data_IF_313925582470
#
_entry.id   IF_313925582470
#
_cell.length_a   1.000
_cell.length_b   1.000
_cell.length_c   1.000
_cell.angle_alpha   90.00
_cell.angle_beta   90.00
_cell.angle_gamma   90.00
#
_symmetry.space_group_name_H-M   'P 1'
#
loop_
_entity.id
_entity.type
_entity.pdbx_description
1 polymer ?
#
# COMPACT_ATOMS: atom_id res chain seq x y z
N UNK A 1 6.18 20.14 34.83
CA UNK A 1 7.22 19.72 34.18
C UNK A 1 6.95 21.10 32.49
N UNK A 2 8.08 21.06 32.13
CA UNK A 2 8.02 22.04 31.41
C UNK A 2 7.50 21.70 29.87
N UNK A 3 6.48 22.55 29.70
CA UNK A 3 6.05 21.63 28.05
C UNK A 3 7.10 22.69 27.24
N UNK A 4 7.49 21.77 26.10
CA UNK A 4 8.14 22.00 24.57
C UNK A 4 7.71 23.11 23.86
N UNK A 5 8.32 23.49 23.72
CA UNK A 5 8.02 24.79 22.97
C UNK A 5 7.34 24.73 21.39
N UNK A 6 6.54 25.13 20.91
CA UNK A 6 6.60 24.54 19.27
C UNK A 6 7.93 24.85 18.22
N UNK A 7 8.58 24.79 17.78
CA UNK A 7 9.34 24.75 16.95
C UNK A 7 9.09 25.85 16.01
N UNK A 8 10.21 26.36 15.50
CA UNK A 8 9.80 28.00 14.22
C UNK A 8 10.12 27.13 13.42
N UNK A 9 9.13 27.68 12.16
CA UNK A 9 9.44 27.32 10.85
C UNK A 9 10.61 27.40 10.26
N UNK A 10 11.47 28.50 10.50
CA UNK A 10 12.91 28.90 10.67
C UNK A 10 13.80 27.26 11.05
N UNK A 11 13.53 27.07 12.00
CA UNK A 11 14.49 25.96 12.30
C UNK A 11 13.89 24.86 12.27
N UNK A 12 12.57 24.64 11.53
CA UNK A 12 12.28 23.01 10.56
C UNK A 12 13.18 23.30 9.34
N UNK A 13 13.05 24.44 8.72
CA UNK A 13 13.89 24.74 7.11
C UNK A 13 15.30 24.32 7.72
N UNK A 14 15.78 24.68 8.66
CA UNK A 14 17.47 24.63 8.92
C UNK A 14 17.71 23.07 9.37
N UNK A 15 17.00 22.11 10.31
CA UNK A 15 16.83 20.86 10.49
C UNK A 15 16.82 19.84 8.65
N UNK A 16 16.02 20.25 8.18
CA UNK A 16 15.71 19.70 7.16
C UNK A 16 17.11 19.65 6.00
N UNK A 17 17.60 21.08 6.07
CA UNK A 17 18.26 21.15 5.21
C UNK A 17 19.44 20.29 5.92
N UNK A 18 20.26 20.17 6.90
CA UNK A 18 21.04 19.55 7.85
C UNK A 18 21.07 18.53 7.35
N UNK A 19 19.59 17.39 7.60
CA UNK A 19 19.34 16.71 7.63
C UNK A 19 20.13 15.86 6.45
N UNK A 20 19.58 16.62 5.25
CA UNK A 20 19.42 16.74 3.65
C UNK A 20 20.86 16.21 3.72
N UNK A 21 21.79 17.18 4.26
CA UNK A 21 23.48 17.07 3.48
C UNK A 21 23.86 16.38 4.33
N UNK A 22 23.73 15.86 5.49
CA UNK A 22 24.10 14.72 6.26
C UNK A 22 23.59 13.13 6.13
N UNK A 23 22.62 12.92 5.47
CA UNK A 23 21.84 11.62 4.83
C UNK A 23 21.19 10.96 6.16
N UNK A 24 20.60 12.24 7.15
CA UNK A 24 19.80 12.04 8.43
C UNK A 24 18.79 11.92 8.43
N UNK A 25 17.77 11.40 9.22
CA UNK A 25 15.96 10.82 9.05
C UNK A 25 16.35 12.76 10.13
N UNK A 26 14.87 13.24 10.03
CA UNK A 26 14.39 13.99 10.54
C UNK A 26 13.38 13.79 10.95
N UNK A 27 13.12 13.94 12.50
CA UNK A 27 11.68 12.81 12.99
C UNK A 27 11.15 14.07 13.95
N UNK A 28 10.06 14.42 13.60
CA UNK A 28 9.18 15.49 14.39
C UNK A 28 7.90 14.72 14.85
N UNK A 29 7.75 14.82 16.41
CA UNK A 29 6.48 14.86 16.94
C UNK A 29 5.31 15.57 16.96
N UNK A 30 4.47 15.65 16.16
CA UNK A 30 3.45 16.57 15.56
C UNK A 30 2.35 16.71 16.72
N UNK A 31 1.88 15.59 17.45
CA UNK A 31 1.11 15.61 18.63
C UNK A 31 1.67 14.13 19.61
N UNK A 32 1.08 14.68 21.09
CA UNK A 32 1.29 13.84 22.15
C UNK A 32 0.22 12.55 22.29
N UNK A 33 -0.29 11.86 22.66
CA UNK A 33 -1.31 10.95 23.31
C UNK A 33 -1.63 10.91 25.15
N UNK A 34 -0.55 11.78 25.49
CA UNK A 34 -0.67 11.45 27.05
C UNK A 34 -0.43 9.89 27.56
N UNK A 35 0.15 9.31 27.14
CA UNK A 35 0.66 7.89 27.24
C UNK A 35 -0.69 7.11 27.34
N UNK A 36 -1.73 7.30 26.39
CA UNK A 36 -2.50 6.91 26.39
C UNK A 36 -2.80 5.92 24.60
N UNK A 37 -3.37 4.81 24.67
CA UNK A 37 -3.57 4.02 23.64
C UNK A 37 -3.66 4.32 22.13
N UNK A 38 -4.95 5.14 22.48
CA UNK A 38 -5.44 5.86 21.36
C UNK A 38 -6.15 7.25 21.66
N UNK A 39 -6.05 8.20 20.69
CA UNK A 39 -6.20 9.52 21.09
C UNK A 39 -7.02 10.24 19.63
N UNK A 40 -8.02 11.15 19.64
CA UNK A 40 -8.54 12.09 18.68
C UNK A 40 -7.90 13.46 18.81
N UNK A 41 -7.70 13.67 17.49
CA UNK A 41 -7.19 15.43 17.89
C UNK A 41 -8.41 16.16 17.64
N UNK A 42 -7.28 17.82 18.94
CA UNK A 42 -8.03 18.60 19.46
C UNK A 42 -8.53 19.35 17.42
N UNK A 43 -9.09 20.43 17.59
CA UNK A 43 -9.13 21.62 16.70
C UNK A 43 -7.92 22.16 16.24
N UNK A 44 -6.68 21.81 16.79
CA UNK A 44 -5.65 22.83 16.25
C UNK A 44 -4.17 21.45 16.61
N UNK A 45 -4.77 20.36 16.54
CA UNK A 45 -3.78 19.32 16.56
C UNK A 45 -4.45 17.96 15.08
N UNK A 46 -3.32 17.83 14.42
CA UNK A 46 -1.82 18.04 14.80
C UNK A 46 -1.55 19.25 13.67
N UNK A 47 -0.15 19.48 14.35
CA UNK A 47 0.24 20.20 13.69
C UNK A 47 1.67 19.84 13.05
N UNK A 48 0.87 19.29 11.76
CA UNK A 48 2.07 18.92 10.79
C UNK A 48 2.67 19.90 9.48
N UNK A 49 4.12 19.99 9.55
CA UNK A 49 4.54 20.95 8.59
C UNK A 49 4.28 20.70 7.46
N UNK A 50 4.21 21.28 6.57
CA UNK A 50 3.68 21.18 4.97
C UNK A 50 5.06 20.63 4.21
N UNK A 51 6.08 20.48 4.60
CA UNK A 51 6.89 20.45 3.90
C UNK A 51 7.49 18.50 4.46
N UNK A 52 6.47 17.83 5.35
CA UNK A 52 6.95 16.83 5.48
C UNK A 52 6.87 15.72 4.54
N UNK A 53 7.35 14.68 4.37
CA UNK A 53 7.58 13.49 2.95
C UNK A 53 6.35 12.17 3.84
N UNK A 54 6.56 12.14 4.95
CA UNK A 54 6.13 11.28 5.38
C UNK A 54 5.22 11.34 6.50
N UNK A 55 3.95 10.97 7.52
CA UNK A 55 3.44 10.74 7.92
C UNK A 55 2.74 9.44 8.53
N UNK A 56 3.22 9.35 9.54
CA UNK A 56 3.08 8.16 10.81
C UNK A 56 1.84 8.36 11.93
N UNK A 57 0.73 7.77 11.51
CA UNK A 57 -0.31 7.88 12.61
C UNK A 57 -0.53 6.79 13.18
N UNK A 58 -0.19 7.11 14.57
CA UNK A 58 -0.45 5.52 15.54
C UNK A 58 -1.21 5.70 16.52
N UNK A 59 -1.89 4.03 16.38
CA UNK A 59 -2.54 3.57 17.82
C UNK A 59 -1.92 2.22 18.28
N UNK A 60 -2.74 2.50 19.77
CA UNK A 60 -2.15 1.40 20.72
C UNK A 60 -3.45 0.63 20.26
N UNK A 61 -2.91 -0.98 19.86
CA UNK A 61 -3.95 -1.89 20.04
C UNK A 61 -4.52 -2.47 21.10
N UNK A 62 -3.75 -2.34 22.24
CA UNK A 62 -3.81 -2.68 24.11
C UNK A 62 -5.25 -2.05 24.74
N UNK A 63 -6.19 -0.87 23.68
CA UNK A 63 -7.03 -0.16 23.86
C UNK A 63 -8.48 -1.28 23.20
N UNK A 64 -8.29 -2.26 22.27
CA UNK A 64 -9.30 -2.83 21.73
C UNK A 64 -9.50 -4.03 23.10
N UNK A 65 -11.10 -3.96 23.01
CA UNK A 65 -11.31 -4.72 24.11
C UNK A 65 -11.68 -4.04 25.92
N UNK A 66 -10.94 -3.20 25.67
CA UNK A 66 -11.21 -1.89 26.59
C UNK A 66 -12.50 -1.08 26.60
N UNK A 67 -13.04 -0.62 27.70
CA UNK A 67 -14.29 0.84 27.50
C UNK A 67 -13.55 1.81 27.25
N UNK A 68 -14.38 2.45 26.34
CA UNK A 68 -14.37 4.17 25.86
C UNK A 68 -13.94 5.27 26.94
N UNK A 69 -12.88 5.27 27.13
CA UNK A 69 -12.87 6.05 28.41
C UNK A 69 -11.40 6.77 28.53
N UNK A 70 -10.96 7.79 29.48
CA UNK A 70 -10.08 8.53 29.48
C UNK A 70 -8.99 7.79 30.07
N UNK A 71 -9.27 6.68 30.60
CA UNK A 71 -7.95 5.52 31.13
C UNK A 71 -7.55 5.00 29.93
N UNK A 72 -7.87 4.94 28.76
CA UNK A 72 -7.59 4.51 27.03
C UNK A 72 -7.39 5.34 26.05
N UNK A 73 -8.31 6.33 25.81
CA UNK A 73 -8.77 7.06 25.27
C UNK A 73 -7.95 8.58 25.86
N UNK A 74 -6.76 9.26 24.77
CA UNK A 74 -7.23 11.05 25.24
C UNK A 74 -8.50 11.70 24.29
N UNK A 75 -8.77 12.12 24.86
CA UNK A 75 -10.48 13.33 24.38
C UNK A 75 -11.68 12.09 23.39
N UNK A 76 -11.54 11.79 24.81
CA UNK A 76 -12.85 10.17 24.55
C UNK A 76 -14.03 10.71 23.88
N UNK A 77 -14.44 12.42 24.42
CA UNK A 77 -15.27 12.79 23.20
C UNK A 77 -15.69 12.96 22.06
N UNK A 78 -14.57 13.35 21.70
CA UNK A 78 -13.77 13.64 20.26
C UNK A 78 -13.82 11.90 19.56
N UNK A 79 -13.49 11.15 20.25
CA UNK A 79 -13.13 9.82 19.47
C UNK A 79 -14.38 9.06 19.48
N UNK A 80 -15.51 9.15 20.49
CA UNK A 80 -16.47 9.01 20.38
C UNK A 80 -17.12 9.49 19.55
N UNK A 81 -17.37 10.95 18.90
CA UNK A 81 -18.08 11.26 17.78
C UNK A 81 -17.72 10.66 16.53
N UNK A 82 -16.49 10.60 16.62
CA UNK A 82 -15.88 10.04 14.83
C UNK A 82 -15.82 8.33 14.89
N UNK A 83 -15.74 7.83 16.18
CA UNK A 83 -15.74 6.46 15.62
C UNK A 83 -17.42 5.79 16.11
N UNK A 84 -18.21 6.74 16.67
CA UNK A 84 -19.73 6.27 16.56
C UNK A 84 -19.94 5.46 17.73
N UNK A 85 -19.23 5.14 18.43
CA UNK A 85 -19.31 4.59 19.79
C UNK A 85 -19.71 5.56 21.38
N UNK A 86 -20.97 4.84 22.41
CA UNK A 86 -20.79 5.75 23.21
C UNK A 86 -20.14 5.47 24.38
N UNK A 87 -19.45 6.49 24.94
CA UNK A 87 -18.65 6.35 26.17
C UNK A 87 -19.02 5.56 27.23
N UNK A 88 -18.57 4.58 27.51
CA UNK A 88 -18.11 2.83 28.36
C UNK A 88 -18.34 1.97 27.41
N UNK A 89 -18.49 2.14 26.35
CA UNK A 89 -18.98 0.84 25.33
C UNK A 89 -17.16 0.82 24.75
N UNK A 90 -17.85 -1.08 24.69
CA UNK A 90 -16.04 -1.83 24.14
C UNK A 90 -15.72 -1.26 22.77
N UNK A 91 -14.21 -0.67 23.04
CA UNK A 91 -13.57 -0.30 21.82
C UNK A 91 -13.13 -1.25 21.18
N UNK A 92 -14.20 -1.35 19.67
CA UNK A 92 -13.76 -2.28 18.92
C UNK A 92 -12.87 -1.97 17.26
N UNK A 93 -12.41 -3.10 16.85
CA UNK A 93 -11.31 -3.02 15.85
C UNK A 93 -11.85 -1.93 14.56
N UNK A 94 -13.64 -2.15 14.76
CA UNK A 94 -13.91 -1.04 13.36
C UNK A 94 -14.36 0.56 14.19
N UNK A 95 -14.57 0.55 15.15
CA UNK A 95 -14.27 2.16 15.85
C UNK A 95 -13.01 2.67 16.05
N UNK A 96 -11.88 1.51 16.38
CA UNK A 96 -10.36 2.44 15.75
C UNK A 96 -10.14 2.58 14.19
N UNK A 97 -10.41 1.66 13.51
CA UNK A 97 -10.53 1.87 11.81
C UNK A 97 -11.17 3.30 11.52
N UNK A 98 -12.63 3.85 12.02
CA UNK A 98 -13.18 4.53 11.59
C UNK A 98 -12.97 5.96 12.26
N UNK A 99 -12.34 6.12 13.31
CA UNK A 99 -11.05 6.97 13.76
C UNK A 99 -10.07 7.37 13.07
N UNK A 100 -9.72 6.32 12.72
CA UNK A 100 -8.20 6.26 12.06
C UNK A 100 -8.60 7.00 10.62
N UNK A 101 -9.30 6.58 10.04
CA UNK A 101 -9.80 7.04 8.56
C UNK A 101 -10.96 8.15 8.49
N UNK A 102 -10.86 8.68 8.95
CA UNK A 102 -12.04 10.39 9.82
C UNK A 102 -11.15 11.69 9.12
N UNK A 103 -11.51 11.90 8.14
CA UNK A 103 -10.79 13.13 7.89
C UNK A 103 -10.40 14.45 8.76
N UNK A 104 -11.28 14.24 10.26
CA UNK A 104 -10.98 14.98 10.65
C UNK A 104 -10.49 14.75 12.22
N UNK A 105 -10.03 12.91 11.88
CA UNK A 105 -9.17 12.11 13.24
C UNK A 105 -7.71 11.33 12.15
N UNK A 106 -7.55 10.76 11.63
CA UNK A 106 -6.20 10.10 11.67
C UNK A 106 -5.69 10.42 10.56
N UNK A 107 -6.63 10.85 9.25
CA UNK A 107 -6.41 11.91 8.22
C UNK A 107 -5.73 13.01 8.33
N UNK A 108 -6.36 14.05 9.84
CA UNK A 108 -6.44 15.33 9.90
C UNK A 108 -5.24 15.97 9.60
N UNK A 109 -5.34 16.87 8.73
CA UNK A 109 -3.60 18.19 8.39
C UNK A 109 -2.76 17.44 7.74
N UNK A 110 -2.78 15.94 7.26
CA UNK A 110 -1.71 15.11 6.31
C UNK A 110 -1.81 15.75 5.16
N UNK A 111 -0.52 16.47 4.70
CA UNK A 111 0.09 16.93 3.33
C UNK A 111 -0.41 15.88 2.57
N UNK A 112 -1.10 17.10 1.25
CA UNK A 112 -1.84 15.87 -0.19
C UNK A 112 -0.63 14.79 -0.51
N UNK A 113 0.50 15.63 -0.40
CA UNK A 113 1.69 14.87 -1.41
C UNK A 113 2.91 13.44 -0.18
N UNK A 114 2.25 13.85 0.97
CA UNK A 114 3.16 13.14 2.05
C UNK A 114 2.53 11.81 2.12
N UNK A 115 3.24 10.92 2.13
CA UNK A 115 3.08 8.82 2.62
C UNK A 115 2.68 9.15 3.53
N UNK A 116 1.77 8.16 3.53
CA UNK A 116 0.34 8.63 4.87
C UNK A 116 0.92 6.77 5.18
N UNK A 117 1.53 6.81 6.67
CA UNK A 117 1.43 5.20 7.17
C UNK A 117 0.67 4.92 8.61
N UNK A 118 -0.03 4.25 8.88
CA UNK A 118 -0.32 3.61 9.89
C UNK A 118 0.33 2.29 11.07
N UNK A 119 1.24 2.63 11.95
CA UNK A 119 1.23 1.86 12.59
C UNK A 119 0.11 1.41 13.94
N UNK A 120 -0.30 0.46 13.78
CA UNK A 120 -0.81 -0.35 14.30
C UNK A 120 0.17 -1.24 15.56
N UNK A 121 0.27 -0.30 16.81
CA UNK A 121 1.24 -0.46 17.99
C UNK A 121 0.91 -1.19 19.21
N UNK A 122 1.54 -1.83 19.99
CA UNK A 122 1.26 -2.15 21.19
C UNK A 122 0.28 -4.12 20.58
N UNK A 123 0.96 -4.59 19.71
CA UNK A 123 0.24 -5.62 19.16
C UNK A 123 1.38 -7.31 20.21
N UNK A 124 1.37 -6.71 21.20
CA UNK A 124 2.10 -7.84 22.34
C UNK A 124 1.26 -9.15 22.35
N UNK A 125 0.47 -9.05 21.87
CA UNK A 125 -0.49 -11.00 22.23
C UNK A 125 -0.35 -11.46 20.71
N UNK A 126 -0.55 -12.52 20.37
CA UNK A 126 -1.23 -13.19 19.02
C UNK A 126 -2.41 -13.17 18.59
N UNK A 127 -3.59 -12.60 19.44
CA UNK A 127 -4.72 -12.50 19.12
C UNK A 127 -5.04 -10.60 18.75
N UNK A 128 -4.10 -9.70 19.33
CA UNK A 128 -4.25 -8.13 19.41
C UNK A 128 -3.34 -8.28 17.53
N UNK A 129 -2.24 -8.91 17.29
CA UNK A 129 -1.88 -8.91 15.78
C UNK A 129 -2.97 -9.18 15.00
N UNK A 130 -3.28 -10.63 15.63
CA UNK A 130 -4.36 -11.32 14.62
C UNK A 130 -5.18 -10.00 14.20
N UNK A 131 -6.22 -9.26 15.17
CA UNK A 131 -6.74 -7.99 15.02
C UNK A 131 -6.81 -7.33 14.12
N UNK A 132 -5.13 -7.00 14.52
CA UNK A 132 -4.93 -5.60 13.63
C UNK A 132 -4.37 -6.09 12.28
N UNK A 133 -4.29 -7.31 12.08
CA UNK A 133 -4.05 -8.21 10.55
C UNK A 133 -5.20 -8.11 10.09
N UNK A 134 -6.20 -7.68 10.35
CA UNK A 134 -7.85 -8.18 10.03
C UNK A 134 -7.91 -6.66 9.84
N UNK A 135 -7.97 -5.46 10.01
CA UNK A 135 -8.03 -4.32 9.96
C UNK A 135 -6.97 -3.78 8.65
N UNK A 136 -5.58 -4.53 8.44
CA UNK A 136 -4.93 -4.02 7.23
C UNK A 136 -5.73 -3.48 5.64
N UNK A 137 -6.80 -4.77 5.64
CA UNK A 137 -7.35 -4.36 4.18
C UNK A 137 -7.94 -3.20 4.28
N UNK A 138 -8.67 -2.81 5.05
CA UNK A 138 -9.81 -1.59 4.85
C UNK A 138 -8.81 -0.32 5.28
N UNK A 139 -7.60 -0.27 6.11
CA UNK A 139 -6.71 1.21 6.37
C UNK A 139 -5.76 0.98 5.18
N UNK A 140 -5.71 0.10 4.37
CA UNK A 140 -4.75 0.33 3.01
C UNK A 140 -5.66 0.64 1.79
N UNK A 141 -7.05 0.70 2.17
CA UNK A 141 -7.92 2.00 1.28
C UNK A 141 -7.64 3.66 1.74
N UNK A 142 -7.49 3.92 2.68
CA UNK A 142 -6.84 4.97 3.26
C UNK A 142 -5.27 5.41 3.87
N UNK A 143 -4.43 4.75 3.14
CA UNK A 143 -2.86 4.35 3.97
C UNK A 143 -1.96 3.80 2.86
N UNK A 144 -1.23 4.31 2.35
CA UNK A 144 -0.03 3.80 1.73
C UNK A 144 0.72 2.21 2.40
N UNK A 145 0.45 2.48 3.55
CA UNK A 145 1.37 1.11 4.10
C UNK A 145 0.75 1.62 5.46
N UNK A 146 0.61 -0.34 5.81
CA UNK A 146 -0.61 -0.49 7.69
C UNK A 146 0.96 -0.98 8.07
N UNK A 147 1.96 -0.78 8.92
CA UNK A 147 2.35 -1.49 10.02
C UNK A 147 2.05 -1.83 11.30
N UNK A 148 1.77 -3.09 11.70
CA UNK A 148 1.78 -4.10 12.45
C UNK A 148 2.45 -4.48 13.65
N UNK A 149 3.14 -3.73 14.65
CA UNK A 149 4.11 -4.33 14.90
C UNK A 149 4.26 -4.13 17.42
N UNK A 150 5.03 -4.71 17.53
CA UNK A 150 5.49 -4.61 18.83
C UNK A 150 6.46 -4.20 19.26
N UNK A 151 7.05 -3.24 19.72
CA UNK A 151 7.89 -2.69 19.98
C UNK A 151 8.72 -3.57 21.43
N UNK A 152 7.45 -3.84 22.44
CA UNK A 152 8.20 -4.88 23.58
C UNK A 152 8.66 -5.96 22.78
N UNK A 153 8.44 -6.31 21.85
CA UNK A 153 8.81 -7.87 21.18
C UNK A 153 9.46 -7.91 19.99
N UNK A 154 10.17 -6.99 19.68
CA UNK A 154 10.59 -6.21 18.40
C UNK A 154 10.29 -6.90 16.92
N UNK A 155 8.74 -7.04 16.93
CA UNK A 155 8.22 -7.79 15.81
C UNK A 155 7.22 -6.67 15.09
N UNK A 156 7.35 -6.80 13.38
CA UNK A 156 7.06 -5.73 12.73
C UNK A 156 6.65 -6.32 11.58
N UNK A 157 5.58 -6.00 11.09
CA UNK A 157 4.65 -6.85 9.42
C UNK A 157 4.40 -5.23 9.03
N UNK A 158 4.79 -5.33 7.73
CA UNK A 158 4.21 -3.88 7.04
C UNK A 158 3.37 -4.64 5.85
N UNK A 159 2.39 -4.17 6.09
CA UNK A 159 1.17 -4.42 4.63
C UNK A 159 1.20 -3.28 3.75
N UNK A 160 1.32 -3.59 2.31
CA UNK A 160 1.06 -2.49 1.17
C UNK A 160 0.75 -3.40 0.61
N UNK A 161 -0.08 -2.13 -0.29
CA UNK A 161 -0.88 -3.12 -1.64
C UNK A 161 0.26 -3.08 -2.59
N UNK A 162 0.20 -4.60 -3.26
CA UNK A 162 1.64 -4.70 -4.39
C UNK A 162 0.57 -4.86 -5.54
N UNK A 163 1.44 -4.42 -6.43
CA UNK A 163 0.42 -4.49 -8.16
C UNK A 163 0.90 -5.43 -9.00
N UNK A 164 0.31 -5.79 -9.73
CA UNK A 164 0.88 -6.61 -10.91
C UNK A 164 0.37 -5.70 -12.44
N UNK A 165 2.08 -5.89 -12.65
CA UNK A 165 2.29 -5.62 -14.27
C UNK A 165 2.21 -7.01 -15.09
N UNK A 166 1.16 -7.36 -15.84
CA UNK A 166 1.44 -8.07 -16.56
C UNK A 166 1.88 -7.73 -18.31
N UNK A 167 2.68 -8.52 -18.54
CA UNK A 167 3.61 -8.50 -19.63
C UNK A 167 2.58 -8.74 -20.73
N UNK A 168 1.99 -7.78 -21.95
CA UNK A 168 0.81 -8.06 -22.75
C UNK A 168 1.29 -7.97 -24.38
N UNK A 169 2.91 -7.17 -24.78
CA UNK A 169 2.90 -6.40 -25.54
C UNK A 169 3.51 -7.29 -26.24
N UNK A 170 4.07 -8.67 -25.99
CA UNK A 170 5.21 -9.45 -26.79
C UNK A 170 4.48 -10.29 -28.37
N UNK A 171 5.17 -9.87 -29.78
CA UNK A 171 4.72 -10.22 -30.71
C UNK A 171 5.35 -11.87 -30.77
N UNK A 172 4.62 -12.83 -31.14
CA UNK A 172 4.65 -14.16 -31.28
C UNK A 172 5.02 -14.20 -32.70
N UNK A 173 6.80 -13.99 -33.09
CA UNK A 173 6.87 -14.56 -34.38
C UNK A 173 7.13 -15.58 -34.62
N UNK A 174 7.35 -16.75 -33.98
CA UNK A 174 7.49 -18.10 -34.21
C UNK A 174 6.11 -19.03 -34.17
N UNK A 175 5.14 -18.50 -34.07
CA UNK A 175 3.74 -18.91 -33.84
C UNK A 175 2.87 -18.47 -34.66
N UNK A 176 2.91 -17.43 -35.37
CA UNK A 176 1.79 -16.72 -36.41
C UNK A 176 0.47 -15.90 -35.67
N UNK A 177 0.29 -15.97 -34.36
CA UNK A 177 -0.55 -15.92 -33.73
C UNK A 177 -0.23 -15.14 -32.79
N UNK A 178 -1.07 -13.83 -31.60
CA UNK A 178 -0.31 -13.51 -30.59
C UNK A 178 -0.84 -14.71 -29.05
N UNK A 179 0.09 -14.74 -28.73
CA UNK A 179 0.15 -16.09 -27.28
C UNK A 179 -0.71 -15.96 -26.28
N UNK A 180 -0.87 -14.04 -26.31
CA UNK A 180 -1.66 -14.05 -25.24
C UNK A 180 -2.98 -14.15 -25.12
N UNK A 181 -3.15 -14.19 -26.27
CA UNK A 181 -4.99 -14.61 -27.38
C UNK A 181 -5.02 -15.87 -26.85
N UNK A 182 -4.42 -16.83 -27.24
CA UNK A 182 -4.57 -18.23 -26.96
C UNK A 182 -5.43 -18.70 -26.05
N UNK A 183 -6.21 -20.03 -26.03
CA UNK A 183 -7.20 -20.09 -25.08
C UNK A 183 -6.68 -21.08 -23.83
N UNK A 184 -7.32 -21.08 -22.69
CA UNK A 184 -6.60 -22.05 -21.81
C UNK A 184 -7.96 -21.89 -21.02
N UNK A 185 -8.57 -22.75 -21.15
CA UNK A 185 -9.66 -23.30 -20.09
C UNK A 185 -10.83 -22.48 -20.55
N UNK A 186 -11.11 -22.48 -22.09
CA UNK A 186 -12.23 -21.13 -22.51
C UNK A 186 -12.12 -19.77 -22.44
N UNK A 187 -10.60 -19.43 -21.93
CA UNK A 187 -10.41 -17.96 -21.77
C UNK A 187 -9.03 -17.80 -22.32
N UNK A 188 -8.68 -16.57 -23.18
CA UNK A 188 -7.60 -15.92 -23.44
C UNK A 188 -6.30 -16.02 -22.16
N UNK A 189 -4.90 -16.53 -22.86
CA UNK A 189 -4.53 -16.39 -21.76
C UNK A 189 -3.95 -15.08 -20.58
N UNK A 190 -4.26 -13.68 -21.75
CA UNK A 190 -4.27 -12.51 -20.66
C UNK A 190 -5.49 -12.44 -19.72
N UNK A 191 -6.55 -12.82 -20.28
CA UNK A 191 -7.69 -12.76 -19.53
C UNK A 191 -7.82 -13.81 -18.05
N UNK A 192 -6.95 -14.95 -18.33
CA UNK A 192 -6.89 -15.79 -17.18
C UNK A 192 -6.00 -15.17 -16.26
N UNK A 193 -4.38 -15.05 -16.57
CA UNK A 193 -3.40 -14.09 -16.08
C UNK A 193 -4.05 -12.72 -14.96
N UNK A 194 -5.22 -11.68 -15.55
CA UNK A 194 -5.44 -10.74 -15.29
C UNK A 194 -6.27 -10.97 -14.12
N UNK A 195 -7.77 -12.31 -14.22
CA UNK A 195 -8.43 -12.69 -13.46
C UNK A 195 -7.32 -13.16 -11.99
N UNK A 196 -6.53 -13.99 -12.80
CA UNK A 196 -5.70 -15.02 -11.06
C UNK A 196 -4.57 -13.56 -10.28
N UNK A 197 -4.42 -12.51 -11.16
CA UNK A 197 -3.99 -11.37 -10.43
C UNK A 197 -5.26 -10.51 -9.78
N UNK A 198 -6.11 -9.95 -10.05
CA UNK A 198 -6.93 -10.05 -9.05
C UNK A 198 -7.70 -10.99 -8.17
N UNK A 199 -7.72 -11.76 -8.36
CA UNK A 199 -8.82 -12.97 -7.18
C UNK A 199 -6.85 -13.37 -6.00
N UNK A 200 -5.78 -13.04 -6.18
CA UNK A 200 -4.92 -12.95 -5.34
C UNK A 200 -4.85 -11.64 -4.66
N UNK A 201 -5.95 -10.37 -4.80
CA UNK A 201 -5.50 -9.44 -4.10
C UNK A 201 -4.40 -7.93 -4.27
N UNK A 202 -3.97 -8.40 -6.04
CA UNK A 202 -3.16 -7.41 -6.32
C UNK A 202 -3.46 -6.04 -6.87
N UNK A 203 -3.07 -5.11 -6.30
CA UNK A 203 -3.87 -3.88 -6.56
C UNK A 203 -2.90 -2.41 -6.87
N UNK A 204 -2.46 -1.69 -7.84
CA UNK A 204 -3.67 -1.99 -9.38
C UNK A 204 -3.08 -2.66 -9.70
N UNK A 205 -3.94 -3.65 -10.91
CA UNK A 205 -3.59 -4.50 -12.39
C UNK A 205 -2.88 -3.80 -13.30
N UNK A 206 -2.32 -3.89 -13.72
CA UNK A 206 -1.25 -2.96 -14.86
C UNK A 206 -1.53 -4.33 -16.22
N UNK A 207 -2.00 -3.92 -17.02
CA UNK A 207 -1.40 -4.96 -18.14
C UNK A 207 -1.05 -4.19 -19.27
N UNK A 208 0.33 -4.34 -20.08
CA UNK A 208 1.21 -3.38 -20.91
C UNK A 208 0.75 -4.66 -22.06
N UNK A 209 0.15 -3.59 -22.73
CA UNK A 209 -0.31 -4.08 -24.41
C UNK A 209 0.69 -3.26 -25.30
N UNK A 210 0.92 -4.40 -26.95
CA UNK A 210 1.52 -3.62 -27.73
C UNK A 210 1.05 -4.44 -28.94
N UNK A 211 1.67 -5.53 -29.92
CA UNK A 211 1.59 -6.28 -30.33
C UNK A 211 -0.05 -6.52 -30.35
N UNK A 212 -0.90 -6.49 -31.34
CA UNK A 212 -2.42 -6.78 -31.45
C UNK A 212 -2.80 -5.98 -29.99
N UNK A 213 -2.61 -5.23 -30.03
CA UNK A 213 -3.17 -4.62 -28.87
C UNK A 213 -4.96 -3.95 -28.57
N UNK A 214 -5.67 -3.86 -29.89
CA UNK A 214 -7.03 -3.76 -29.76
C UNK A 214 -7.42 -5.32 -29.43
N UNK A 215 -7.05 -6.75 -29.46
CA UNK A 215 -7.25 -7.62 -29.66
C UNK A 215 -7.38 -7.98 -27.92
N UNK A 216 -5.85 -7.34 -27.08
CA UNK A 216 -5.72 -7.80 -26.08
C UNK A 216 -7.18 -6.92 -24.80
N UNK A 217 -7.30 -5.78 -25.46
CA UNK A 217 -7.85 -5.02 -24.92
C UNK A 217 -9.09 -5.26 -24.69
N UNK A 218 -9.48 -5.82 -25.66
CA UNK A 218 -11.31 -6.31 -26.16
C UNK A 218 -11.11 -7.65 -25.00
N UNK A 219 -10.37 -8.23 -25.02
CA UNK A 219 -10.54 -9.84 -24.09
C UNK A 219 -10.67 -9.40 -22.48
N UNK A 220 -10.24 -7.91 -21.93
CA UNK A 220 -10.47 -7.21 -20.34
C UNK A 220 -11.22 -6.20 -20.23
N UNK A 221 -12.09 -5.73 -21.18
CA UNK A 221 -12.89 -4.84 -20.78
C UNK A 221 -13.75 -4.37 -19.65
N UNK A 222 -14.37 -5.63 -19.01
CA UNK A 222 -15.35 -6.27 -18.29
C UNK A 222 -14.14 -6.22 -17.00
N UNK A 223 -12.72 -6.28 -16.60
CA UNK A 223 -12.07 -6.32 -15.65
C UNK A 223 -11.70 -5.17 -14.77
N UNK A 224 -11.39 -5.15 -14.06
CA UNK A 224 -10.83 -3.81 -13.15
C UNK A 224 -9.23 -3.57 -13.35
N UNK A 225 -8.64 -3.55 -14.51
CA UNK A 225 -7.69 -3.51 -14.74
C UNK A 225 -7.24 -1.98 -15.77
N UNK A 226 -6.11 -1.89 -15.55
CA UNK A 226 -5.33 -0.28 -15.83
C UNK A 226 -4.77 -0.85 -17.35
N UNK A 227 -5.03 -0.54 -18.23
CA UNK A 227 -4.33 -0.47 -19.92
C UNK A 227 -3.17 0.05 -19.66
N UNK A 228 -2.07 -0.63 -20.57
CA UNK A 228 -0.94 0.80 -20.52
C UNK A 228 -0.39 0.33 -22.26
N UNK A 229 -0.46 0.87 -23.16
CA UNK A 229 0.37 0.89 -24.18
C UNK A 229 1.65 1.19 -24.37
N UNK A 230 2.28 0.34 -24.94
CA UNK A 230 3.68 0.47 -25.33
C UNK A 230 4.15 0.29 -26.54
N UNK A 231 4.10 1.69 -27.34
CA UNK A 231 4.66 1.87 -28.87
C UNK A 231 6.29 1.53 -28.97
N UNK A 232 7.02 0.71 -28.15
CA UNK A 232 8.54 0.73 -28.14
C UNK A 232 8.44 -0.96 -28.23
N UNK A 233 7.55 -1.61 -28.11
CA UNK A 233 7.59 -3.18 -27.67
C UNK A 233 8.48 -4.08 -28.30
N UNK A 234 8.42 -3.43 -29.66
CA UNK A 234 9.50 -4.09 -30.61
C UNK A 234 11.54 -3.76 -30.24
N UNK A 235 11.11 -2.99 -29.21
CA UNK A 235 12.92 -2.97 -28.79
C UNK A 235 12.93 -4.11 -27.53
N UNK A 236 11.88 -4.62 -27.38
CA UNK A 236 12.27 -5.98 -25.74
C UNK A 236 11.36 -5.42 -24.83
N UNK A 237 10.95 -6.75 -24.28
CA UNK A 237 10.65 -6.68 -23.07
C UNK A 237 10.83 -5.77 -21.80
N UNK A 238 12.20 -5.29 -21.97
CA UNK A 238 12.57 -4.03 -21.18
C UNK A 238 11.59 -2.87 -21.02
N UNK A 239 11.55 -2.24 -22.58
CA UNK A 239 10.24 -1.37 -22.61
C UNK A 239 9.08 -1.59 -22.00
N UNK A 240 8.49 -2.74 -21.83
CA UNK A 240 6.96 -2.83 -21.34
C UNK A 240 7.17 -2.94 -19.70
N UNK A 241 8.11 -3.55 -19.44
CA UNK A 241 8.51 -3.25 -17.68
C UNK A 241 8.81 -1.91 -17.66
N UNK A 242 9.15 -1.05 -18.39
CA UNK A 242 9.62 0.52 -17.96
C UNK A 242 8.36 0.77 -18.23
N UNK A 243 7.36 0.80 -19.02
CA UNK A 243 6.20 0.98 -19.43
C UNK A 243 4.88 1.12 -17.71
N UNK A 244 4.99 -0.05 -17.70
CA UNK A 244 4.04 -0.45 -16.46
C UNK A 244 4.58 0.23 -15.03
N UNK A 245 6.30 0.20 -14.71
CA UNK A 245 6.70 1.33 -13.82
C UNK A 245 5.90 2.52 -13.54
N UNK A 246 6.43 2.97 -15.03
CA UNK A 246 6.27 4.81 -15.00
C UNK A 246 4.64 5.03 -15.06
N UNK A 247 3.58 3.91 -15.33
CA UNK A 247 2.49 4.29 -15.23
C UNK A 247 2.36 4.03 -13.35
N UNK A 248 2.58 3.17 -12.66
CA UNK A 248 2.52 3.06 -10.98
C UNK A 248 3.23 4.44 -10.59
N UNK A 249 4.23 4.59 -10.91
CA UNK A 249 4.58 5.90 -10.58
C UNK A 249 4.08 7.71 -11.16
N UNK A 250 3.03 7.79 -12.02
CA UNK A 250 2.80 8.82 -12.74
C UNK A 250 1.57 8.36 -11.64
N UNK A 251 1.02 7.65 -11.83
CA UNK A 251 -0.14 7.16 -11.03
C UNK A 251 0.07 7.83 -9.25
N UNK A 252 0.82 7.54 -8.54
CA UNK A 252 1.62 8.08 -8.11
C UNK A 252 1.43 9.64 -7.54
N UNK A 253 1.75 10.44 -8.91
CA UNK A 253 2.13 11.85 -8.60
C UNK A 253 0.76 12.95 -8.31
N UNK A 254 -0.07 11.81 -8.64
CA UNK A 254 -1.83 12.56 -8.65
C UNK A 254 -1.83 13.47 -9.95
N UNK A 255 -0.92 13.20 -10.97
CA UNK A 255 -1.15 13.82 -12.12
C UNK A 255 -1.93 13.21 -13.74
N UNK A 256 -2.73 12.52 -12.96
CA UNK A 256 -3.58 11.56 -14.02
C UNK A 256 -5.22 12.55 -13.93
N UNK A 257 -4.99 13.60 -14.69
CA UNK A 257 -6.68 14.17 -15.31
C UNK A 257 -7.99 13.67 -14.96
N UNK A 258 -8.19 12.14 -15.08
CA UNK A 258 -8.91 11.00 -15.13
C UNK A 258 -10.35 10.87 -13.88
N UNK A 259 -11.12 11.83 -13.38
CA UNK A 259 -11.71 11.67 -12.53
C UNK A 259 -12.67 10.44 -12.51
N UNK A 260 -12.46 9.39 -13.27
CA UNK A 260 -12.96 7.87 -13.23
C UNK A 260 -12.72 7.54 -12.03
N UNK A 261 -13.89 7.75 -11.24
CA UNK A 261 -14.00 6.16 -9.96
C UNK A 261 -12.97 5.57 -9.09
N UNK A 262 -12.59 5.89 -8.20
CA UNK A 262 -11.45 4.36 -7.27
C UNK A 262 -10.43 4.99 -6.97
N UNK A 263 -10.31 6.82 -7.32
CA UNK A 263 -8.66 7.41 -6.94
C UNK A 263 -8.66 7.04 -5.12
N UNK A 264 -8.84 6.06 -4.32
CA UNK A 264 -8.24 5.80 -3.21
C UNK A 264 -6.96 5.61 -3.25
N UNK A 265 -6.29 6.60 -2.97
CA UNK A 265 -4.92 6.75 -2.35
C UNK A 265 -3.86 5.59 -2.36
N UNK A 266 -4.14 4.47 -2.65
CA UNK A 266 -3.23 3.43 -2.12
C UNK A 266 -1.95 3.65 -3.04
N UNK A 267 -0.84 4.03 -2.99
CA UNK A 267 0.07 3.09 -3.65
C UNK A 267 0.45 2.09 -3.44
N UNK A 268 0.97 1.38 -4.67
CA UNK A 268 1.72 0.04 -4.46
C UNK A 268 2.96 0.17 -3.81
N UNK A 269 3.26 -0.76 -2.84
CA UNK A 269 4.75 -0.65 -2.00
C UNK A 269 5.86 -1.40 -2.86
N UNK A 270 5.05 -2.60 -3.81
CA UNK A 270 5.76 -3.25 -4.50
C UNK A 270 4.62 -3.45 -5.72
N UNK A 271 5.56 -4.56 -6.76
CA UNK A 271 5.03 -4.78 -7.83
C UNK A 271 5.67 -6.26 -8.37
N UNK A 272 4.11 -6.94 -8.60
CA UNK A 272 4.57 -8.56 -9.21
C UNK A 272 4.60 -8.19 -10.86
N UNK A 273 6.16 -8.90 -11.27
CA UNK A 273 5.70 -9.16 -12.92
C UNK A 273 5.05 -10.61 -13.52
N UNK A 274 4.18 -10.35 -14.54
CA UNK A 274 3.65 -11.84 -14.74
C UNK A 274 3.59 -12.14 -15.93
N UNK A 275 4.09 -12.83 -16.54
CA UNK A 275 3.87 -12.85 -18.22
C UNK A 275 2.35 -13.33 -18.93
N UNK A 276 2.05 -12.58 -20.02
CA UNK A 276 0.84 -12.83 -20.30
C UNK A 276 0.95 -14.70 -20.93
N UNK A 277 1.92 -14.76 -20.92
CA UNK A 277 1.81 -16.57 -21.55
C UNK A 277 2.00 -17.62 -20.92
N UNK A 278 1.66 -17.25 -19.63
CA UNK A 278 1.85 -18.13 -18.51
C UNK A 278 0.82 -18.37 -17.75
N UNK A 279 -0.44 -18.83 -18.32
CA UNK A 279 -1.49 -19.06 -17.62
C UNK A 279 -1.46 -19.99 -16.83
N UNK A 280 -0.42 -20.66 -16.47
CA UNK A 280 -0.64 -21.77 -15.18
C UNK A 280 -0.49 -21.25 -14.06
N UNK A 281 0.15 -20.00 -13.94
CA UNK A 281 0.85 -19.80 -12.22
C UNK A 281 -0.49 -19.53 -11.48
N UNK A 282 -0.48 -20.18 -10.63
CA UNK A 282 -1.58 -20.53 -9.67
C UNK A 282 -1.27 -19.21 -8.54
N UNK A 283 -3.16 -18.93 -8.14
CA UNK A 283 -2.84 -17.99 -7.14
C UNK A 283 -2.06 -18.13 -5.86
N UNK A 284 -1.66 -18.95 -5.53
CA UNK A 284 -1.14 -19.36 -4.53
C UNK A 284 0.68 -18.78 -4.19
N UNK A 285 1.37 -19.40 -5.84
CA UNK A 285 2.28 -18.84 -5.51
C UNK A 285 2.70 -17.19 -5.61
N UNK A 286 1.73 -16.40 -6.27
CA UNK A 286 1.27 -14.59 -5.91
C UNK A 286 1.30 -14.68 -4.36
N UNK A 287 0.25 -15.27 -3.56
CA UNK A 287 -0.33 -14.96 -2.47
C UNK A 287 1.40 -15.34 -2.07
N UNK A 288 2.49 -16.59 -1.93
CA UNK A 288 3.31 -16.49 -0.85
C UNK A 288 4.46 -15.21 -1.25
N UNK A 289 4.81 -14.97 -2.29
CA UNK A 289 5.51 -14.28 -2.49
C UNK A 289 5.13 -12.65 -2.14
N UNK A 290 4.16 -12.26 -1.91
CA UNK A 290 3.23 -11.27 -1.32
C UNK A 290 3.56 -11.42 0.33
N UNK A 291 3.10 -12.53 0.87
CA UNK A 291 3.15 -12.41 2.11
C UNK A 291 4.75 -13.03 2.82
N UNK A 292 5.86 -13.34 1.93
CA UNK A 292 7.15 -12.86 1.91
C UNK A 292 7.86 -11.08 2.05
N UNK A 293 7.24 -11.12 1.26
CA UNK A 293 7.48 -9.38 1.26
C UNK A 293 6.86 -8.64 2.25
N UNK A 294 5.81 -8.81 2.58
CA UNK A 294 5.02 -8.37 4.22
C UNK A 294 6.14 -8.54 5.35
N UNK A 295 6.74 -9.57 5.45
CA UNK A 295 7.73 -10.27 6.02
C UNK A 295 8.78 -9.80 6.42
N UNK A 296 9.35 -9.18 5.16
CA UNK A 296 10.90 -8.96 5.46
C UNK A 296 10.98 -7.59 4.20
N UNK A 297 10.11 -7.65 3.59
CA UNK A 297 10.24 -6.19 2.51
C UNK A 297 11.56 -6.14 1.71
N UNK A 298 11.96 -7.39 1.83
CA UNK A 298 12.96 -7.55 0.63
C UNK A 298 12.61 -7.59 -0.51
N UNK A 299 14.09 -6.48 -0.89
CA UNK A 299 13.95 -6.02 -2.36
C UNK A 299 13.55 -6.99 -3.83
N UNK A 300 13.74 -7.85 -3.92
CA UNK A 300 13.39 -8.64 -4.67
C UNK A 300 13.18 -10.11 -4.23
N UNK A 301 11.52 -10.58 -4.59
CA UNK A 301 11.41 -11.87 -4.10
C UNK A 301 11.09 -12.90 -5.65
N UNK A 302 11.54 -13.87 -5.74
CA UNK A 302 11.13 -15.28 -6.48
C UNK A 302 11.35 -16.40 -6.17
N UNK A 303 10.63 -16.90 -6.84
CA UNK A 303 10.20 -18.87 -6.78
C UNK A 303 11.26 -19.14 -6.37
N UNK A 304 11.53 -20.37 -6.21
CA UNK A 304 12.40 -21.41 -6.47
C UNK A 304 11.87 -22.86 -7.06
N UNK A 305 12.15 -23.32 -8.45
CA UNK A 305 11.90 -24.31 -8.94
C UNK A 305 12.76 -25.56 -8.73
N UNK A 306 12.11 -26.82 -7.87
CA UNK A 306 13.44 -27.58 -7.65
C UNK A 306 14.81 -26.83 -7.12
N UNK A 307 14.20 -26.43 -5.92
CA UNK A 307 15.84 -25.69 -5.26
C UNK A 307 16.91 -24.87 -6.15
N UNK A 308 16.88 -25.04 -7.70
CA UNK A 308 17.60 -24.57 -8.28
C UNK A 308 17.70 -23.69 -8.93
N UNK A 309 16.56 -23.22 -9.66
CA UNK A 309 15.93 -22.25 -10.20
C UNK A 309 15.24 -21.13 -10.20
N UNK A 310 15.17 -19.83 -10.30
CA UNK A 310 14.55 -18.98 -10.05
C UNK A 310 13.34 -18.74 -11.07
N UNK A 311 11.98 -18.55 -10.94
CA UNK A 311 11.18 -18.75 -11.64
C UNK A 311 10.33 -17.27 -11.62
N UNK A 312 9.36 -17.01 -12.78
CA UNK A 312 8.59 -15.83 -12.24
C UNK A 312 6.89 -16.90 -11.84
N UNK A 313 6.38 -16.19 -11.48
CA UNK A 313 6.62 -14.44 -11.55
C UNK A 313 7.72 -13.85 -10.29
N UNK A 314 8.09 -13.09 -10.63
CA UNK A 314 8.90 -11.91 -9.66
C UNK A 314 8.28 -10.79 -8.91
N UNK A 315 8.69 -10.62 -7.63
CA UNK A 315 7.87 -9.28 -6.94
C UNK A 315 9.38 -8.36 -6.91
N UNK A 316 9.29 -7.40 -6.74
CA UNK A 316 10.26 -6.36 -6.94
C UNK A 316 9.47 -4.83 -5.85
N UNK A 317 10.12 -4.62 -4.96
CA UNK A 317 9.69 -3.88 -3.99
C UNK A 317 9.83 -2.59 -4.60
N UNK A 318 9.31 -1.26 -4.26
CA UNK A 318 9.07 -0.25 -5.07
C UNK A 318 10.65 0.50 -4.94
N UNK A 319 11.81 0.39 -3.78
CA UNK A 319 13.01 0.65 -3.58
C UNK A 319 13.89 0.55 -4.85
N UNK A 320 13.20 -0.90 -5.67
CA UNK A 320 14.46 -0.95 -6.91
C UNK A 320 13.67 -0.54 -7.65
N UNK A 321 12.47 0.41 -8.09
CA UNK A 321 11.79 1.36 -9.06
C UNK A 321 13.43 2.19 -9.68
N UNK A 322 13.37 2.65 -10.78
CA UNK A 322 14.52 3.34 -11.32
C UNK A 322 14.02 4.91 -10.69
#
# INVERSE_FOLDING_TARGET
>A
RDRTKPVSESIINYLRSYSKEHNLPLLIEADGSRQKSLKAPASHEPDIPEVTETVIVVAGMSAIGKPLTDEHVHRVNIFSQFSGLQIGETITPQAVISMLTHPQGGLKNIPPLARRIVLLNQTDTPELRSIAGGMTRQLLDHFHSVVVGSFEQNIFHTFEHTAAIILAAGEATRFGSAKQLLDWKGKPFVRHIAETALHSGLWPVVVVTGFCAPEVESCLKDLPVDIVHNPAYQQGQSTSIKAGINYLETSRKGESDDTSVGSGGGQAGAAIFLLADQPQIPSEVIRALTESHTRGLHPIIAPLVLEERRANPVLFDQVTFP
#
